data_IF_789725376255
#
_entry.id   IF_789725376255
#
_cell.length_a   1.000
_cell.length_b   1.000
_cell.length_c   1.000
_cell.angle_alpha   90.00
_cell.angle_beta   90.00
_cell.angle_gamma   90.00
#
_symmetry.space_group_name_H-M   'P 1'
#
loop_
_entity.id
_entity.type
_entity.pdbx_description
1 polymer ?
#
# COMPACT_ATOMS: atom_id res chain seq x y z
N UNK A 1 -4.08 -0.30 -21.99
CA UNK A 1 -5.09 0.09 -20.83
C UNK A 1 -5.73 -1.33 -20.51
N UNK A 2 -6.52 -1.92 -21.27
CA UNK A 2 -7.47 -3.14 -20.85
C UNK A 2 -6.63 -4.72 -20.29
N UNK A 3 -4.94 -4.68 -21.00
CA UNK A 3 -4.15 -5.73 -19.90
C UNK A 3 -4.30 -5.25 -18.78
N UNK A 4 -3.55 -3.96 -18.35
CA UNK A 4 -3.14 -3.58 -17.34
C UNK A 4 -4.48 -3.74 -16.15
N UNK A 5 -5.11 -3.31 -16.30
CA UNK A 5 -6.94 -3.27 -15.42
C UNK A 5 -6.96 -5.06 -15.33
N UNK A 6 -6.98 -5.54 -16.52
CA UNK A 6 -6.85 -7.10 -16.04
C UNK A 6 -6.03 -7.61 -14.86
N UNK A 7 -4.75 -7.38 -14.66
CA UNK A 7 -3.60 -7.59 -14.32
C UNK A 7 -3.88 -6.89 -12.93
N UNK A 8 -4.19 -5.84 -12.54
CA UNK A 8 -4.39 -5.16 -11.59
C UNK A 8 -5.71 -6.29 -10.62
N UNK A 9 -6.52 -6.66 -11.52
CA UNK A 9 -7.40 -7.25 -11.14
C UNK A 9 -7.34 -8.75 -10.25
N UNK A 10 -6.44 -9.33 -11.35
CA UNK A 10 -5.42 -10.44 -10.69
C UNK A 10 -5.01 -10.73 -9.55
N UNK A 11 -3.97 -9.51 -9.43
CA UNK A 11 -2.98 -9.13 -8.47
C UNK A 11 -4.10 -8.70 -7.08
N UNK A 12 -5.38 -8.11 -7.07
CA UNK A 12 -5.78 -7.74 -5.85
C UNK A 12 -6.52 -9.26 -5.59
N UNK A 13 -7.45 -9.73 -6.23
CA UNK A 13 -7.62 -11.38 -5.82
C UNK A 13 -6.62 -11.91 -5.33
N UNK A 14 -5.34 -11.71 -5.61
CA UNK A 14 -4.41 -12.78 -4.98
C UNK A 14 -3.83 -12.47 -4.09
N UNK A 15 -3.94 -11.12 -3.64
CA UNK A 15 -3.17 -10.64 -2.68
C UNK A 15 -4.32 -10.31 -1.15
N UNK A 16 -5.72 -10.45 -1.60
CA UNK A 16 -6.57 -10.07 -0.63
C UNK A 16 -7.59 -11.47 0.00
N UNK A 17 -7.77 -12.26 -1.07
CA UNK A 17 -8.67 -13.61 -0.99
C UNK A 17 -8.07 -15.24 -1.27
N UNK A 18 -7.39 -14.92 -1.91
CA UNK A 18 -6.73 -16.37 -1.99
C UNK A 18 -5.41 -16.57 -1.22
N UNK A 19 -5.50 -17.93 -0.54
CA UNK A 19 -4.02 -18.32 -0.15
C UNK A 19 -2.68 -18.67 -1.10
N UNK A 20 -3.45 -19.15 -1.88
CA UNK A 20 -2.59 -19.99 -2.94
C UNK A 20 -1.92 -18.92 -3.73
N UNK A 21 -0.23 -19.39 -4.10
CA UNK A 21 -0.13 -18.40 -5.30
C UNK A 21 -0.03 -18.83 -6.62
N UNK A 22 -0.76 -18.04 -7.44
CA UNK A 22 -1.02 -18.44 -8.35
C UNK A 22 0.81 -18.64 -9.72
N UNK A 23 0.95 -19.57 -10.02
CA UNK A 23 2.74 -19.64 -10.81
C UNK A 23 2.17 -18.46 -12.26
N UNK A 24 1.27 -18.57 -12.84
CA UNK A 24 0.31 -17.70 -13.87
C UNK A 24 1.36 -16.28 -13.20
N UNK A 25 0.75 -16.00 -12.47
CA UNK A 25 1.04 -14.49 -12.15
C UNK A 25 1.97 -14.34 -11.58
N UNK A 26 2.48 -14.75 -10.93
CA UNK A 26 3.92 -15.07 -10.10
C UNK A 26 5.07 -15.25 -11.27
N UNK A 27 5.08 -15.91 -12.47
CA UNK A 27 5.73 -15.32 -13.50
C UNK A 27 5.86 -14.15 -14.32
N UNK A 28 4.59 -13.67 -13.94
CA UNK A 28 4.27 -12.50 -15.04
C UNK A 28 5.02 -11.19 -13.89
N UNK A 29 4.95 -11.39 -12.87
CA UNK A 29 5.63 -10.33 -12.17
C UNK A 29 6.44 -10.36 -11.73
N UNK A 30 7.50 -11.71 -11.58
CA UNK A 30 8.63 -11.56 -12.03
C UNK A 30 9.62 -10.92 -12.74
N UNK A 31 8.84 -10.74 -13.98
CA UNK A 31 9.23 -10.01 -15.47
C UNK A 31 9.92 -8.12 -15.23
N UNK A 32 9.20 -8.08 -13.83
CA UNK A 32 9.16 -6.17 -13.36
C UNK A 32 10.36 -6.45 -12.67
N UNK A 33 10.79 -7.95 -11.84
CA UNK A 33 11.55 -7.64 -10.91
C UNK A 33 13.31 -8.15 -11.88
N UNK A 34 12.96 -8.54 -12.87
CA UNK A 34 13.95 -8.76 -13.77
C UNK A 34 14.50 -7.88 -14.82
N UNK A 35 13.28 -6.79 -15.19
CA UNK A 35 13.78 -5.62 -16.17
C UNK A 35 12.98 -4.28 -15.23
N UNK A 36 13.65 -3.63 -14.82
CA UNK A 36 13.23 -2.45 -13.83
C UNK A 36 12.33 -1.65 -15.01
N UNK A 37 12.63 -1.00 -16.19
CA UNK A 37 12.26 -0.61 -16.89
C UNK A 37 11.00 -1.02 -17.52
N UNK A 38 10.43 -2.16 -17.08
CA UNK A 38 8.84 -2.37 -17.39
C UNK A 38 8.05 -1.88 -16.04
N UNK A 39 9.16 -2.06 -15.24
CA UNK A 39 8.08 -1.39 -13.97
C UNK A 39 8.10 0.15 -13.48
N UNK A 40 9.27 0.48 -14.13
CA UNK A 40 9.12 2.12 -14.59
C UNK A 40 8.08 2.54 -15.78
N UNK A 41 7.93 1.77 -16.03
CA UNK A 41 6.82 2.03 -17.56
C UNK A 41 5.57 2.35 -16.94
N UNK A 42 5.19 1.84 -15.53
CA UNK A 42 3.96 1.95 -15.07
C UNK A 42 3.62 3.32 -15.27
N UNK A 43 4.56 3.97 -14.74
CA UNK A 43 4.18 5.41 -13.99
C UNK A 43 4.05 6.24 -15.01
N UNK A 44 4.16 5.98 -16.98
CA UNK A 44 3.44 7.22 -17.32
C UNK A 44 2.28 7.06 -17.51
N UNK A 45 1.21 6.17 -16.43
CA UNK A 45 0.25 6.63 -16.21
C UNK A 45 -0.52 6.44 -14.74
N UNK A 46 -1.31 7.26 -14.90
CA UNK A 46 -2.04 6.81 -13.48
C UNK A 46 -2.52 5.64 -12.66
N UNK A 47 -3.29 5.06 -13.29
CA UNK A 47 -3.61 3.15 -13.60
C UNK A 47 -2.75 2.84 -13.10
N UNK A 48 -1.24 2.95 -13.79
CA UNK A 48 0.07 1.63 -13.64
C UNK A 48 0.68 2.35 -12.21
N UNK A 49 0.42 3.20 -11.17
CA UNK A 49 1.32 3.69 -10.30
C UNK A 49 0.36 2.50 -9.11
N UNK A 50 -1.05 2.43 -9.31
CA UNK A 50 -1.91 1.42 -8.36
C UNK A 50 -1.42 0.05 -9.06
N UNK A 51 -1.13 0.16 -10.52
CA UNK A 51 -0.55 -1.58 -10.22
C UNK A 51 0.85 -1.56 -9.97
N UNK A 52 1.72 -0.78 -9.47
CA UNK A 52 2.56 -0.74 -9.31
C UNK A 52 3.24 -1.34 -7.57
N UNK A 53 2.37 -0.48 -6.86
CA UNK A 53 1.58 -0.78 -5.57
C UNK A 53 1.74 -2.62 -5.34
N UNK A 54 0.52 -2.90 -6.05
CA UNK A 54 -0.13 -4.30 -6.15
C UNK A 54 0.68 -5.14 -6.68
N UNK A 55 1.98 -5.15 -7.75
CA UNK A 55 3.21 -5.89 -7.34
C UNK A 55 3.87 -6.00 -6.43
N UNK A 56 4.26 -4.35 -5.76
CA UNK A 56 5.10 -4.59 -4.40
C UNK A 56 4.28 -5.58 -3.90
N UNK A 57 2.90 -5.95 -3.05
CA UNK A 57 2.23 -6.00 -2.09
C UNK A 57 2.39 -7.44 -2.17
N UNK A 58 2.14 -8.07 -3.68
CA UNK A 58 2.27 -9.49 -4.32
C UNK A 58 3.49 -10.22 -4.18
N UNK A 59 4.78 -9.11 -4.30
CA UNK A 59 6.14 -9.66 -3.92
C UNK A 59 6.01 -9.70 -2.80
N UNK A 60 5.88 -8.96 -1.66
CA UNK A 60 5.62 -9.12 -0.38
C UNK A 60 4.95 -10.32 0.01
N UNK A 61 4.15 -10.40 -0.53
CA UNK A 61 2.90 -11.72 -0.04
C UNK A 61 4.03 -13.39 -0.94
N UNK A 62 4.56 -12.80 -1.68
CA UNK A 62 5.84 -13.93 -1.88
C UNK A 62 6.80 -14.36 -1.33
N UNK A 63 7.27 -13.55 -0.10
CA UNK A 63 8.41 -13.51 0.47
C UNK A 63 9.39 -13.07 -0.06
N UNK A 64 9.53 -12.27 -1.45
CA UNK A 64 10.56 -11.93 -2.20
C UNK A 64 10.86 -10.17 -1.30
N UNK A 65 11.22 -10.13 -0.17
CA UNK A 65 11.60 -8.81 0.49
C UNK A 65 12.57 -7.99 0.12
N UNK A 66 14.01 -8.75 -0.46
CA UNK A 66 15.11 -7.94 -1.04
C UNK A 66 14.47 -6.97 -2.24
N UNK A 67 13.49 -8.01 -3.09
CA UNK A 67 13.16 -7.50 -4.12
C UNK A 67 11.82 -6.17 -4.26
N UNK A 68 11.18 -6.35 -3.28
CA UNK A 68 10.10 -5.39 -2.54
C UNK A 68 10.66 -4.31 -2.11
N UNK A 69 12.10 -4.36 -1.48
CA UNK A 69 12.77 -2.99 -0.78
C UNK A 69 13.31 -2.44 -2.02
N UNK A 70 13.87 -3.29 -3.07
CA UNK A 70 14.26 -2.34 -3.85
C UNK A 70 13.54 -1.99 -4.74
N UNK A 71 12.49 -2.27 -4.75
CA UNK A 71 11.29 -1.74 -5.98
C UNK A 71 10.53 -0.96 -5.50
N UNK A 72 10.20 -0.69 -4.14
CA UNK A 72 9.69 0.30 -3.62
C UNK A 72 10.38 1.68 -3.40
N UNK A 73 11.69 1.39 -3.34
CA UNK A 73 12.43 3.00 -3.40
C UNK A 73 12.54 3.36 -4.56
N UNK A 74 12.41 2.54 -5.69
CA UNK A 74 12.28 2.82 -7.13
C UNK A 74 10.71 3.69 -7.37
N UNK A 75 9.63 3.06 -6.36
CA UNK A 75 8.20 3.95 -6.59
C UNK A 75 8.26 4.76 -5.87
N UNK A 76 8.99 4.90 -4.86
CA UNK A 76 9.26 6.14 -4.29
C UNK A 76 9.94 7.70 -4.89
N UNK A 77 10.59 7.21 -5.83
CA UNK A 77 11.46 7.90 -6.74
C UNK A 77 10.61 7.97 -7.83
N UNK A 78 9.84 7.48 -8.56
CA UNK A 78 9.12 7.52 -9.81
C UNK A 78 7.53 8.54 -9.02
N UNK A 79 7.45 8.34 -8.24
CA UNK A 79 6.15 9.16 -7.26
C UNK A 79 6.16 10.58 -7.39
N UNK A 80 7.58 10.47 -6.78
CA UNK A 80 8.13 12.20 -6.38
C UNK A 80 8.43 12.67 -7.95
N UNK A 81 8.49 12.29 -8.46
CA UNK A 81 9.03 13.12 -9.89
C UNK A 81 7.35 13.07 -10.71
N UNK A 82 6.51 12.55 -10.26
CA UNK A 82 5.38 13.28 -10.82
C UNK A 82 4.65 14.75 -11.03
N UNK A 83 4.31 15.18 -11.72
CA UNK A 83 3.69 16.55 -10.92
C UNK A 83 2.10 16.49 -10.64
N UNK A 84 1.75 15.42 -9.90
CA UNK A 84 0.89 15.33 -8.83
C UNK A 84 1.05 16.14 -7.56
N UNK A 85 -0.05 16.15 -7.02
CA UNK A 85 -0.21 17.49 -5.46
C UNK A 85 0.87 16.87 -4.66
N UNK A 86 1.49 17.19 -4.16
CA UNK A 86 2.69 16.68 -2.71
C UNK A 86 1.53 15.76 -1.84
N UNK A 87 0.57 16.40 -1.24
CA UNK A 87 -0.50 15.54 -0.19
C UNK A 87 -0.55 14.04 -0.99
N UNK A 88 -1.07 13.86 -2.08
CA UNK A 88 -1.43 12.49 -2.96
C UNK A 88 -0.53 11.60 -3.08
N UNK A 89 0.98 12.59 -3.33
CA UNK A 89 2.17 11.71 -3.33
C UNK A 89 2.39 11.00 -1.99
N UNK A 90 2.80 11.80 -0.37
CA UNK A 90 3.02 11.63 0.72
C UNK A 90 1.85 10.39 1.02
N UNK A 91 0.37 10.14 0.49
CA UNK A 91 -0.28 9.32 0.86
C UNK A 91 -0.39 7.98 0.26
N UNK A 92 0.33 7.96 -1.13
CA UNK A 92 0.94 6.77 -1.61
C UNK A 92 1.60 6.50 -1.28
N UNK A 93 2.95 7.05 -0.96
CA UNK A 93 3.75 6.34 -0.24
C UNK A 93 4.03 5.97 1.31
N UNK A 94 3.19 6.71 2.02
CA UNK A 94 3.17 5.88 3.20
C UNK A 94 2.17 4.99 3.26
N UNK A 95 0.65 5.08 2.62
CA UNK A 95 0.11 3.72 2.45
C UNK A 95 1.19 2.80 2.38
N UNK A 96 1.59 2.60 0.81
CA UNK A 96 2.32 1.74 0.86
C UNK A 96 3.43 0.99 1.47
N UNK A 97 4.30 2.14 2.26
CA UNK A 97 5.14 1.70 3.48
C UNK A 97 4.42 1.01 4.43
N UNK A 98 3.38 1.41 5.05
CA UNK A 98 2.67 0.78 5.72
C UNK A 98 2.67 -0.49 5.54
N UNK A 99 1.53 -0.73 4.98
CA UNK A 99 1.16 -2.28 4.30
C UNK A 99 2.09 -3.10 3.84
N UNK A 100 2.94 -2.83 3.29
CA UNK A 100 4.74 -3.55 2.99
C UNK A 100 5.29 -3.79 4.92
N UNK A 101 4.91 -3.15 5.88
CA UNK A 101 5.22 -3.28 7.00
C UNK A 101 7.06 -2.63 7.35
N UNK A 102 7.11 -1.44 6.61
CA UNK A 102 8.27 -0.99 6.73
C UNK A 102 8.89 -0.07 7.54
N UNK A 103 7.09 0.64 7.58
CA UNK A 103 6.99 2.08 8.72
C UNK A 103 5.62 1.72 9.10
N UNK A 104 5.73 1.93 10.42
CA UNK A 104 4.01 2.69 10.67
C UNK A 104 3.54 4.14 10.23
N UNK A 105 2.57 3.97 9.85
CA UNK A 105 1.80 5.57 9.36
C UNK A 105 0.86 5.27 9.47
N UNK A 106 0.00 4.26 10.41
CA UNK A 106 -1.65 4.21 10.91
C UNK A 106 -2.28 5.61 11.15
N UNK A 107 -1.31 6.62 11.80
CA UNK A 107 -2.21 7.52 12.11
C UNK A 107 -2.43 9.10 10.99
N UNK A 108 -1.44 8.89 10.12
CA UNK A 108 -1.65 9.79 8.49
C UNK A 108 -2.58 9.21 7.91
N UNK A 109 -2.60 7.91 7.61
CA UNK A 109 -3.23 7.62 6.83
C UNK A 109 -4.37 7.37 6.98
N UNK A 110 -5.10 7.12 8.61
CA UNK A 110 -6.24 7.15 9.26
C UNK A 110 -6.74 8.64 9.34
N UNK A 111 -6.24 9.69 8.96
CA UNK A 111 -6.47 10.92 9.25
C UNK A 111 -7.29 11.52 8.32
N UNK A 112 -9.11 11.66 8.04
CA UNK A 112 -9.72 12.40 6.91
C UNK A 112 -9.66 13.22 6.30
N UNK A 113 -8.50 14.23 6.75
CA UNK A 113 -7.81 15.05 5.95
C UNK A 113 -6.84 14.84 4.85
N UNK A 114 -6.33 13.40 5.31
CA UNK A 114 -5.23 12.60 4.44
C UNK A 114 -5.78 12.01 3.54
N UNK A 115 -6.82 11.30 3.25
CA UNK A 115 -7.57 10.06 2.51
C UNK A 115 -7.54 10.79 1.32
N UNK A 116 -6.86 9.94 0.38
CA UNK A 116 -7.37 10.45 -1.09
C UNK A 116 -8.30 9.19 -1.06
N UNK A 117 -9.94 9.37 -1.97
CA UNK A 117 -10.75 8.44 -2.41
C UNK A 117 -9.81 7.61 -3.95
N UNK A 118 -9.69 6.25 -3.78
CA UNK A 118 -8.96 6.19 -4.65
C UNK A 118 -9.12 4.51 -4.63
N UNK A 119 -8.89 3.38 -5.76
CA UNK A 119 -9.05 1.89 -5.89
C UNK A 119 -8.69 1.33 -4.48
N UNK A 120 -7.99 1.56 -3.63
CA UNK A 120 -6.89 0.75 -2.69
C UNK A 120 -7.66 1.11 -1.44
N UNK A 121 -8.68 2.43 -1.38
CA UNK A 121 -9.18 3.22 0.03
C UNK A 121 -10.17 1.88 0.90
N UNK A 122 -10.30 1.15 0.22
CA UNK A 122 -11.52 0.28 0.62
C UNK A 122 -10.95 -0.48 1.55
N UNK A 123 -9.30 -1.03 1.59
CA UNK A 123 -8.39 -1.64 2.29
C UNK A 123 -8.07 -0.84 3.66
N UNK A 124 -7.91 0.67 3.75
CA UNK A 124 -8.06 1.42 5.01
C UNK A 124 -9.35 1.39 5.58
N UNK A 125 -10.19 1.25 4.51
CA UNK A 125 -12.28 1.27 5.36
C UNK A 125 -12.09 -0.06 5.97
N UNK A 126 -11.43 -0.98 5.62
CA UNK A 126 -11.74 -2.25 6.46
C UNK A 126 -10.69 -2.47 7.42
N UNK A 127 -9.65 -1.47 7.79
CA UNK A 127 -8.68 -1.93 8.69
C UNK A 127 -9.23 -1.10 9.64
N UNK A 128 -9.81 -1.84 11.15
CA UNK A 128 -10.36 -0.70 12.41
C UNK A 128 -9.43 0.23 12.75
N UNK A 129 -9.77 1.10 12.78
CA UNK A 129 -9.23 2.17 13.21
C UNK A 129 -8.13 2.04 14.34
N UNK A 130 -7.05 2.17 14.71
CA UNK A 130 -6.15 1.99 15.68
C UNK A 130 -6.72 2.41 17.18
N UNK A 131 -7.07 3.30 16.76
CA UNK A 131 -8.35 4.36 18.04
C UNK A 131 -9.70 3.53 18.05
N UNK A 132 -10.03 3.35 17.20
CA UNK A 132 -11.20 2.37 17.43
C UNK A 132 -11.48 0.48 17.86
N UNK A 133 -9.57 0.16 17.94
CA UNK A 133 -9.39 -1.06 18.34
C UNK A 133 -8.98 -1.07 19.61
N UNK A 134 -8.08 0.13 20.09
CA UNK A 134 -8.10 0.34 21.67
C UNK A 134 -9.43 1.06 21.98
N UNK A 135 -10.28 1.92 21.69
CA UNK A 135 -11.04 2.08 22.55
C UNK A 135 -12.13 1.03 22.74
N UNK A 136 -12.09 0.11 21.55
CA UNK A 136 -12.84 -1.20 22.55
C UNK A 136 -12.47 -1.79 22.85
N UNK A 137 -10.66 -2.58 23.04
CA UNK A 137 -10.07 -3.24 24.20
C UNK A 137 -10.18 -2.70 25.54
N UNK A 138 -10.05 -1.36 25.41
CA UNK A 138 -9.97 -0.45 27.09
C UNK A 138 -11.61 -0.01 27.21
N UNK A 139 -12.43 -0.69 26.47
CA UNK A 139 -14.06 -0.58 27.09
C UNK A 139 -13.94 -0.72 28.34
N UNK A 140 -14.34 -0.74 29.61
CA UNK A 140 -14.61 -0.63 30.57
C UNK A 140 -13.51 -0.30 31.88
N UNK A 141 -12.31 0.16 30.92
CA UNK A 141 -10.98 0.86 31.90
C UNK A 141 -11.36 2.06 32.59
N UNK A 142 -11.43 2.64 33.55
CA UNK A 142 -11.34 4.09 33.96
C UNK A 142 -10.27 4.75 33.11
N UNK A 143 -10.45 5.80 32.25
CA UNK A 143 -9.23 6.89 31.52
C UNK A 143 -8.68 6.84 33.07
N UNK A 144 -7.40 6.43 32.92
CA UNK A 144 -6.43 7.63 33.94
C UNK A 144 -6.31 9.02 33.82
N UNK A 145 -6.90 9.64 34.69
CA UNK A 145 -6.75 10.77 34.86
C UNK A 145 -5.23 10.97 35.52
N UNK A 146 -4.23 11.24 34.38
CA UNK A 146 -3.48 11.97 35.37
C UNK A 146 -3.34 13.61 35.21
N UNK A 147 -4.01 13.76 36.93
CA UNK A 147 -4.14 15.33 37.83
C UNK A 147 -2.34 15.50 38.18
N UNK A 148 -1.94 16.26 37.10
CA UNK A 148 -0.79 17.23 37.52
C UNK A 148 -0.99 18.36 38.70
N UNK A 149 -0.96 18.27 40.10
CA UNK A 149 -0.82 19.25 40.65
C UNK A 149 -0.20 20.10 40.20
N UNK A 150 -0.48 21.09 40.06
CA UNK A 150 0.60 22.43 40.13
C UNK A 150 0.70 22.89 41.13
#
# INVERSE_FOLDING_TARGET
RKTRTYLGYLLEKYIFEEENVSMFLYKKILEFVKNEYKFISLFSHEEGVFLAQYILFYLRKCNHDDDTLRLFNLFVEKVNAKKTKQHYKNYLIKQTSHILGFSDESEYINNPKNMETHMLSFIMNSIPSFLEFELIKNKGFKIFEIKCDL
#
